data_IF_891407779587
#
_entry.id   IF_891407779587
#
_cell.length_a   1.000
_cell.length_b   1.000
_cell.length_c   1.000
_cell.angle_alpha   90.00
_cell.angle_beta   90.00
_cell.angle_gamma   90.00
#
_symmetry.space_group_name_H-M   'P 1'
#
loop_
_entity.id
_entity.type
_entity.pdbx_description
1 polymer ?
#
# COMPACT_ATOMS: atom_id res chain seq x y z
N UNK A 1 8.82 6.34 -10.48
CA UNK A 1 7.87 5.26 -9.98
C UNK A 1 7.07 5.85 -9.90
N UNK A 2 6.99 7.07 -8.69
CA UNK A 2 5.46 7.48 -8.07
C UNK A 2 4.08 7.54 -9.04
N UNK A 3 3.84 7.56 -10.47
CA UNK A 3 3.71 7.92 -11.31
C UNK A 3 2.47 6.76 -11.68
N UNK A 4 3.69 5.90 -11.96
CA UNK A 4 3.60 4.24 -12.29
C UNK A 4 2.59 3.85 -11.29
N UNK A 5 2.80 3.86 -9.91
CA UNK A 5 2.65 3.02 -8.61
C UNK A 5 1.12 4.09 -8.41
N UNK A 6 1.07 4.93 -8.88
CA UNK A 6 -0.40 5.53 -8.69
C UNK A 6 -1.49 5.02 -10.19
N UNK A 7 -0.74 4.60 -11.20
CA UNK A 7 -1.23 4.18 -12.41
C UNK A 7 -2.05 2.64 -12.05
N UNK A 8 -1.16 1.79 -11.67
CA UNK A 8 -1.14 0.61 -11.11
C UNK A 8 -2.27 0.15 -10.18
N UNK A 9 -2.21 1.32 -9.11
CA UNK A 9 -3.43 1.46 -8.04
C UNK A 9 -4.94 2.00 -8.61
N UNK A 10 -4.80 2.60 -9.51
CA UNK A 10 -6.09 3.01 -10.43
C UNK A 10 -6.67 1.88 -11.95
N UNK A 11 -5.48 1.20 -12.38
CA UNK A 11 -6.01 -0.08 -13.53
C UNK A 11 -6.74 -0.82 -13.02
N UNK A 12 -6.13 -1.69 -11.98
CA UNK A 12 -5.40 -2.84 -11.87
C UNK A 12 -6.67 -3.59 -10.29
N UNK A 13 -7.62 -3.30 -10.29
CA UNK A 13 -8.70 -3.03 -9.02
C UNK A 13 -9.40 -4.88 -8.61
N UNK A 14 -8.88 -5.89 -9.69
CA UNK A 14 -9.79 -7.23 -9.10
C UNK A 14 -9.27 -8.06 -8.01
N UNK A 15 -7.96 -7.71 -7.10
CA UNK A 15 -7.59 -8.41 -6.60
C UNK A 15 -6.62 -7.26 -5.03
N UNK A 16 -6.96 -7.44 -4.03
CA UNK A 16 -6.95 -6.79 -2.94
C UNK A 16 -5.39 -6.98 -2.51
N UNK A 17 -5.03 -7.72 -3.04
CA UNK A 17 -3.36 -7.77 -2.98
C UNK A 17 -2.60 -6.92 -3.82
N UNK A 18 -3.21 -6.77 -4.96
CA UNK A 18 -2.52 -5.92 -6.36
C UNK A 18 -3.10 -4.22 -5.16
N UNK A 19 -3.55 -3.76 -4.65
CA UNK A 19 -3.91 -2.51 -4.45
C UNK A 19 -2.83 -2.40 -3.06
N UNK A 20 -2.92 -3.10 -1.89
CA UNK A 20 -1.88 -3.19 -1.25
C UNK A 20 -0.51 -3.15 -1.53
N UNK A 21 0.01 -3.78 -2.65
CA UNK A 21 1.10 -3.78 -3.32
C UNK A 21 1.53 -2.27 -3.93
N UNK A 22 0.59 -2.01 -4.28
CA UNK A 22 0.08 -0.59 -5.25
C UNK A 22 0.77 0.47 -3.55
N UNK A 23 0.39 0.38 -2.41
CA UNK A 23 0.59 1.17 -1.59
C UNK A 23 1.83 1.40 -1.20
N UNK A 24 2.47 -0.31 -1.42
CA UNK A 24 3.76 -0.37 -0.34
C UNK A 24 4.49 0.41 -1.42
N UNK A 25 4.46 0.10 -2.70
CA UNK A 25 5.89 0.91 -3.79
C UNK A 25 5.43 2.47 -4.21
N UNK A 26 3.96 3.17 -3.35
CA UNK A 26 4.12 4.48 -3.34
C UNK A 26 4.65 4.93 -2.19
N UNK A 27 4.34 4.32 -0.90
CA UNK A 27 5.07 4.45 0.17
C UNK A 27 6.70 4.16 0.11
N UNK A 28 7.05 3.23 -0.54
CA UNK A 28 8.62 3.38 -0.93
C UNK A 28 9.04 4.49 -1.57
N UNK A 29 8.41 5.15 -2.96
CA UNK A 29 8.86 6.30 -3.98
C UNK A 29 8.98 7.36 -2.96
N UNK A 30 8.44 7.75 -2.26
CA UNK A 30 7.98 9.20 -1.37
C UNK A 30 9.37 8.28 -0.11
N UNK A 31 9.93 7.26 0.48
CA UNK A 31 10.95 7.13 0.72
C UNK A 31 11.87 7.44 0.37
N UNK A 32 11.77 7.07 -0.83
CA UNK A 32 13.30 7.31 -1.79
C UNK A 32 13.37 9.09 -1.82
N UNK A 33 12.31 9.62 -1.77
CA UNK A 33 12.38 11.26 -2.03
C UNK A 33 12.58 12.12 -0.57
N UNK A 34 12.33 11.46 0.36
CA UNK A 34 12.52 11.95 2.19
C UNK A 34 13.75 11.49 2.21
N UNK A 35 14.66 10.80 2.12
CA UNK A 35 16.03 10.59 2.00
C UNK A 35 16.88 11.68 2.39
N UNK A 36 16.28 12.23 1.06
CA UNK A 36 17.58 13.92 0.43
C UNK A 36 17.09 14.76 1.68
N UNK A 37 15.89 14.98 1.99
CA UNK A 37 15.35 15.79 2.67
C UNK A 37 15.40 16.21 4.52
N UNK A 38 15.27 14.68 4.99
CA UNK A 38 15.01 14.42 6.47
C UNK A 38 16.00 14.43 7.47
N UNK A 39 16.33 14.59 8.37
CA UNK A 39 17.22 14.26 9.97
C UNK A 39 16.98 12.92 9.63
N UNK A 40 17.75 12.19 10.32
CA UNK A 40 17.94 10.96 10.58
C UNK A 40 16.90 10.39 11.62
N UNK A 41 16.55 11.20 12.53
CA UNK A 41 15.73 10.42 13.52
C UNK A 41 14.33 10.17 12.63
N UNK A 42 13.58 11.06 11.97
CA UNK A 42 12.23 11.46 11.14
C UNK A 42 12.25 10.15 9.94
N UNK A 43 13.61 9.92 9.23
CA UNK A 43 13.39 8.63 8.40
C UNK A 43 13.41 7.37 9.44
N UNK A 44 13.91 7.31 10.81
CA UNK A 44 13.78 5.76 11.99
C UNK A 44 11.52 6.10 11.83
N UNK A 45 11.29 6.80 12.14
CA UNK A 45 9.88 7.20 12.47
C UNK A 45 9.29 6.38 11.50
N UNK A 46 9.57 7.35 10.41
CA UNK A 46 8.69 7.19 8.93
C UNK A 46 9.09 5.45 8.62
N UNK A 47 10.05 4.94 8.39
CA UNK A 47 10.06 3.61 8.44
C UNK A 47 9.58 2.30 8.96
N UNK A 48 9.61 2.35 10.22
CA UNK A 48 8.41 2.23 11.33
C UNK A 48 7.40 2.33 11.34
N UNK A 49 6.80 3.33 10.28
CA UNK A 49 5.16 4.04 10.29
C UNK A 49 4.69 2.60 9.11
N UNK A 50 5.35 2.63 8.12
CA UNK A 50 5.57 1.61 6.65
C UNK A 50 5.43 0.38 7.36
N UNK A 51 6.43 0.16 8.25
CA UNK A 51 5.84 -1.61 8.94
C UNK A 51 5.10 -1.66 9.36
N UNK A 52 4.59 -0.76 10.09
CA UNK A 52 3.08 -0.78 10.57
C UNK A 52 1.94 -1.05 9.80
N UNK A 53 2.30 0.17 8.80
CA UNK A 53 1.20 -0.21 7.71
C UNK A 53 0.87 -1.56 6.81
N UNK A 54 2.05 -2.22 6.79
CA UNK A 54 2.20 -2.91 5.55
C UNK A 54 1.72 -4.40 6.62
N UNK A 55 1.47 -4.43 7.97
CA UNK A 55 1.15 -5.44 8.85
C UNK A 55 -0.47 -5.04 8.94
N UNK A 56 -0.82 -3.93 9.12
CA UNK A 56 -2.29 -3.37 9.39
C UNK A 56 -3.05 -4.03 8.01
N UNK A 57 -2.44 -3.36 6.90
CA UNK A 57 -3.04 -3.97 5.48
C UNK A 57 -3.15 -5.23 5.07
N UNK A 58 -2.22 -6.30 5.74
CA UNK A 58 -2.45 -7.69 5.13
C UNK A 58 -3.45 -8.11 6.54
N UNK A 59 -3.65 -7.29 7.85
CA UNK A 59 -4.64 -8.29 9.09
C UNK A 59 -5.76 -7.65 7.89
N UNK A 60 -6.40 -6.40 7.42
CA UNK A 60 -7.45 -6.18 6.78
C UNK A 60 -7.89 -7.01 5.44
N UNK A 61 -6.68 -7.15 4.60
CA UNK A 61 -7.16 -8.31 3.76
C UNK A 61 -7.15 -9.96 4.51
N UNK A 62 -6.82 -10.42 5.61
CA UNK A 62 -7.24 -11.75 5.95
C UNK A 62 -9.14 -11.53 6.60
N UNK A 63 -9.23 -10.42 7.22
CA UNK A 63 -10.37 -10.26 7.71
C UNK A 63 -10.87 -9.94 5.96
N UNK A 64 -11.05 -9.15 5.51
CA UNK A 64 -11.45 -9.63 4.04
C UNK A 64 -12.31 -10.65 3.29
N UNK A 65 -10.85 -11.43 3.28
CA UNK A 65 -11.22 -12.77 2.75
C UNK A 65 -11.92 -13.98 3.13
N UNK A 66 -11.79 -13.80 4.69
CA UNK A 66 -12.67 -14.39 6.09
C UNK A 66 -14.16 -14.69 6.00
N UNK A 67 -14.60 -12.62 6.03
CA UNK A 67 -15.74 -12.63 5.52
C UNK A 67 -16.61 -12.33 4.38
N UNK A 68 -16.02 -12.01 3.11
CA UNK A 68 -16.69 -12.57 1.51
C UNK A 68 -15.84 -13.47 0.87
N UNK A 69 -15.17 -14.45 1.75
CA UNK A 69 -14.71 -15.76 1.01
C UNK A 69 -13.91 -15.94 -0.33
N UNK A 70 -13.67 -14.30 -0.87
CA UNK A 70 -13.24 -13.69 -2.42
C UNK A 70 -12.24 -12.62 -1.74
N UNK A 71 -11.72 -12.55 -2.66
CA UNK A 71 -10.43 -11.52 -2.99
C UNK A 71 -10.60 -10.05 -3.50
N UNK A 72 -12.19 -10.08 -4.07
CA UNK A 72 -12.35 -9.41 -5.25
C UNK A 72 -12.23 -7.83 -3.98
N UNK A 73 -11.84 -6.94 -4.54
CA UNK A 73 -12.47 -5.82 -4.22
C UNK A 73 -13.73 -4.88 -4.44
N UNK A 74 -14.65 -4.85 -3.82
CA UNK A 74 -15.59 -4.22 -3.93
C UNK A 74 -15.71 -2.78 -4.89
N UNK A 75 -15.53 -2.54 -5.86
CA UNK A 75 -15.91 -1.74 -6.95
C UNK A 75 -16.30 -2.45 -8.47
N UNK A 76 -16.58 -3.15 -8.66
CA UNK A 76 -17.63 -3.66 -9.77
C UNK A 76 -18.82 -2.62 -9.70
N UNK A 77 -18.45 -1.46 -10.20
CA UNK A 77 -19.77 -0.01 -10.43
C UNK A 77 -20.10 -0.84 -12.49
N UNK A 78 -20.43 -1.72 -12.49
CA UNK A 78 -20.63 -2.01 -13.61
C UNK A 78 -21.20 -3.64 -13.39
#
# INVERSE_FOLDING_TARGET
MFFLSFLFLVFKYSRLIFVLIGIEFLFFSLLVYYVFFFESVFFFYFLCFGVVSSVVGLVVFFFCVKGYGFDKVMFYFL
#
